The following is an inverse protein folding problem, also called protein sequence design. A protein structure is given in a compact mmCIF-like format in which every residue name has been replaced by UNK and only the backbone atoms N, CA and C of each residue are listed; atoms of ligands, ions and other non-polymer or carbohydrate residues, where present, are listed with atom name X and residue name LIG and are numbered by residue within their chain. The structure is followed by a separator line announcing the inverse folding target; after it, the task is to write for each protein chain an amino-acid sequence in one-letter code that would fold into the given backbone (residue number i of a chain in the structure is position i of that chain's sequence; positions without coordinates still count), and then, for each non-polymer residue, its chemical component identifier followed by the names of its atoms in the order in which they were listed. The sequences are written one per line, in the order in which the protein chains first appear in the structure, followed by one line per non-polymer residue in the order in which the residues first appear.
data_IF_862614816218
#
_entry.id   IF_862614816218
#
_cell.length_a   1.000
_cell.length_b   1.000
_cell.length_c   1.000
_cell.angle_alpha   90.00
_cell.angle_beta   90.00
_cell.angle_gamma   90.00
#
_symmetry.space_group_name_H-M   'P 1'
#
loop_
_entity.id
_entity.type
_entity.pdbx_description
1 polymer ?
#
# COMPACT_ATOMS: atom_id res chain seq x y z
N UNK A 1 13.09 -4.05 -7.14
CA UNK A 1 12.10 -3.91 -6.29
C UNK A 1 11.07 -4.12 -7.26
N UNK A 2 10.03 -4.33 -6.90
CA UNK A 2 8.44 -4.55 -7.35
C UNK A 2 8.37 -2.90 -6.56
N UNK A 3 7.46 -1.86 -7.64
CA UNK A 3 6.59 -0.96 -6.66
C UNK A 3 5.25 -1.12 -6.18
N UNK A 4 4.77 -0.66 -5.71
CA UNK A 4 3.17 -0.46 -5.01
C UNK A 4 2.95 0.85 -4.79
N UNK A 5 2.38 1.52 -5.58
CA UNK A 5 1.48 2.90 -5.27
C UNK A 5 0.71 3.10 -4.86
N UNK A 6 0.25 3.97 -3.71
CA UNK A 6 -1.46 4.17 -3.37
C UNK A 6 -1.14 5.04 -1.64
N UNK A 7 -2.37 5.07 -1.40
CA UNK A 7 -2.49 5.96 -0.26
C UNK A 7 -2.43 5.39 0.92
N UNK A 8 -3.00 3.83 0.73
CA UNK A 8 -3.08 2.69 1.98
C UNK A 8 -3.72 2.96 3.17
N UNK A 9 -4.86 3.66 3.20
CA UNK A 9 -5.84 4.48 4.03
C UNK A 9 -6.59 3.60 5.06
N UNK A 10 -6.52 2.67 5.66
CA UNK A 10 -5.05 1.72 5.80
C UNK A 10 -4.63 0.87 4.87
N UNK A 11 -3.64 0.40 5.24
CA UNK A 11 -2.97 -0.76 4.85
C UNK A 11 -3.77 -1.91 5.07
N UNK A 12 -4.23 -2.83 4.06
CA UNK A 12 -4.95 -4.20 4.29
C UNK A 12 -4.65 -4.90 3.73
N UNK A 13 -5.73 -6.41 4.61
CA UNK A 13 -5.46 -7.29 4.07
C UNK A 13 -5.00 -7.71 2.80
N UNK A 14 -5.83 -7.30 1.72
CA UNK A 14 -6.15 -7.18 -0.03
C UNK A 14 -4.85 -6.30 -0.23
N UNK A 15 -4.53 -5.19 0.69
CA UNK A 15 -2.83 -5.18 0.02
C UNK A 15 -1.95 -5.95 -0.02
N UNK A 16 -2.00 -6.18 1.09
CA UNK A 16 -0.65 -7.29 1.58
C UNK A 16 -0.69 -8.68 0.96
N UNK A 17 -1.84 -9.18 0.30
CA UNK A 17 -2.20 -10.08 -0.65
C UNK A 17 -1.52 -9.79 -2.06
N UNK A 18 -1.28 -8.52 -2.35
CA UNK A 18 -1.30 -7.52 -3.54
C UNK A 18 0.39 -7.50 -3.48
N UNK A 19 0.91 -7.44 -2.43
CA UNK A 19 2.67 -7.33 -2.47
C UNK A 19 3.06 -8.68 -1.63
N UNK A 20 1.90 -9.65 -1.40
CA UNK A 20 3.06 -11.23 -1.11
C UNK A 20 3.49 -11.41 -2.18
N UNK A 21 2.57 -11.17 -3.57
CA UNK A 21 2.55 -11.80 -4.85
C UNK A 21 3.99 -12.03 -5.30
N UNK A 22 4.43 -10.74 -4.71
CA UNK A 22 5.83 -10.10 -5.67
C UNK A 22 6.97 -11.05 -4.42
N UNK A 23 6.74 -10.71 -3.51
CA UNK A 23 7.15 -11.57 -2.06
C UNK A 23 7.80 -12.67 -2.21
N UNK A 24 6.87 -13.48 -2.70
CA UNK A 24 6.44 -15.14 -2.62
C UNK A 24 7.34 -15.31 -3.74
N UNK A 25 7.87 -14.60 -4.93
CA UNK A 25 8.27 -14.73 -5.96
C UNK A 25 10.00 -14.44 -5.81
N UNK A 26 10.27 -14.14 -4.84
CA UNK A 26 11.61 -13.88 -4.32
C UNK A 26 11.92 -11.88 -4.05
N UNK A 27 11.10 -11.15 -4.66
CA UNK A 27 11.11 -10.11 -5.36
C UNK A 27 11.23 -9.36 -4.17
N UNK A 28 11.64 -7.87 -3.85
CA UNK A 28 12.11 -7.08 -2.74
C UNK A 28 10.74 -5.92 -3.60
N UNK A 29 9.74 -5.49 -2.39
CA UNK A 29 9.16 -4.55 -2.61
C UNK A 29 9.20 -3.26 -2.17
N UNK A 30 9.28 -2.12 -2.76
CA UNK A 30 9.17 -0.93 -2.74
C UNK A 30 7.33 -0.51 -2.56
N UNK A 31 6.83 -0.08 -1.00
CA UNK A 31 6.01 0.66 -0.73
C UNK A 31 5.82 2.14 -0.50
N UNK A 32 5.37 2.86 -1.62
CA UNK A 32 5.13 3.97 -1.81
C UNK A 32 3.88 4.78 -1.79
N UNK A 33 4.26 5.20 -0.78
CA UNK A 33 3.16 5.91 0.00
C UNK A 33 2.97 7.70 -0.87
N UNK A 34 1.68 7.75 -1.00
CA UNK A 34 1.34 9.17 -1.98
C UNK A 34 0.81 9.84 -0.46
N UNK A 35 1.61 10.92 -0.79
CA UNK A 35 1.61 12.45 0.23
C UNK A 35 0.03 12.82 0.19
N UNK A 36 -0.84 12.60 0.71
CA UNK A 36 -2.15 13.18 0.27
C UNK A 36 -2.41 14.30 1.41
N UNK A 37 -3.34 15.12 1.52
CA UNK A 37 -3.70 16.14 2.03
C UNK A 37 -4.70 15.47 3.08
N UNK A 38 -4.90 15.24 4.63
CA UNK A 38 -5.98 14.85 5.30
C UNK A 38 -7.41 14.96 5.22
N UNK A 39 -8.38 13.86 4.81
CA UNK A 39 -9.61 14.51 4.85
C UNK A 39 -10.48 13.12 5.41
N UNK A 40 -12.03 13.12 4.75
CA UNK A 40 -12.72 12.43 5.47
C UNK A 40 -12.56 10.74 5.10
N UNK A 41 -11.56 10.78 3.22
CA UNK A 41 -11.41 10.02 3.27
C UNK A 41 -10.23 9.11 2.93
N UNK A 42 -8.99 10.01 3.35
CA UNK A 42 -8.00 9.91 3.87
C UNK A 42 -7.12 10.39 5.35
N UNK A 43 -8.05 9.70 6.26
CA UNK A 43 -7.34 11.07 7.40
C UNK A 43 -6.41 10.81 8.30
N UNK A 44 -5.41 10.17 7.78
CA UNK A 44 -3.74 9.75 7.96
C UNK A 44 -3.27 10.71 7.55
N UNK A 45 -2.01 11.39 7.73
CA UNK A 45 -0.89 11.91 7.07
C UNK A 45 0.22 10.39 6.36
N UNK A 46 0.46 10.74 5.19
CA UNK A 46 1.62 9.94 5.28
C UNK A 46 2.48 9.36 5.62
N UNK A 47 2.81 10.18 6.55
CA UNK A 47 3.82 10.35 8.22
C UNK A 47 3.31 9.24 8.83
N UNK A 48 2.30 9.43 9.46
CA UNK A 48 1.15 8.36 9.95
C UNK A 48 1.19 7.27 10.08
N UNK A 49 0.72 6.85 8.07
CA UNK A 49 0.79 5.49 7.29
C UNK A 49 1.85 4.71 7.53
N UNK A 50 3.43 5.51 7.22
CA UNK A 50 4.36 5.40 7.03
C UNK A 50 4.67 4.70 8.82
N UNK A 51 4.84 5.09 9.52
CA UNK A 51 4.49 4.90 10.93
C UNK A 51 3.71 3.58 11.05
N UNK A 52 2.47 3.13 10.62
CA UNK A 52 1.61 2.35 10.69
C UNK A 52 2.04 1.18 10.00
N UNK A 53 2.40 1.51 9.02
CA UNK A 53 3.43 0.35 8.22
C UNK A 53 4.63 -0.62 9.14
N UNK A 54 5.35 0.50 9.37
CA UNK A 54 6.51 0.18 10.07
C UNK A 54 6.18 -1.16 11.19
N UNK A 55 4.58 -0.53 11.95
CA UNK A 55 4.57 -1.07 13.27
C UNK A 55 3.65 -2.12 12.52
N UNK A 56 3.23 -2.48 11.72
CA UNK A 56 2.39 -3.43 11.45
C UNK A 56 2.33 -5.08 10.94
N UNK A 57 2.19 -5.73 10.21
CA UNK A 57 2.58 -6.75 9.33
C UNK A 57 3.57 -6.97 8.56
N UNK A 58 4.28 -5.83 7.78
CA UNK A 58 5.18 -5.50 7.18
C UNK A 58 6.75 -5.23 7.99
N UNK A 59 6.47 -5.28 9.65
CA UNK A 59 7.73 -4.83 10.60
C UNK A 59 8.89 -5.70 9.75
N UNK A 60 8.84 -7.23 10.00
CA UNK A 60 10.18 -8.20 10.42
C UNK A 60 10.23 -8.06 8.26
N UNK A 61 9.56 -7.88 7.60
CA UNK A 61 10.14 -7.64 6.22
C UNK A 61 10.79 -6.49 6.03
N UNK A 62 10.60 -5.04 6.15
CA UNK A 62 10.88 -4.09 6.55
C UNK A 62 12.90 -4.14 7.42
N UNK A 63 12.26 -4.67 8.33
CA UNK A 63 13.57 -5.00 9.42
C UNK A 63 14.69 -5.52 8.69
N UNK A 64 14.26 -6.84 7.21
CA UNK A 64 15.37 -7.43 6.64
C UNK A 64 15.56 -6.92 5.57
N UNK A 65 15.03 -5.58 5.33
CA UNK A 65 15.50 -5.02 4.34
C UNK A 65 14.44 -5.63 2.49
N UNK A 66 13.71 -6.42 2.91
CA UNK A 66 12.94 -7.20 1.82
C UNK A 66 11.69 -6.30 1.28
N UNK A 67 11.36 -4.96 2.54
CA UNK A 67 10.10 -4.21 1.89
C UNK A 67 10.80 -2.92 2.25
N UNK A 68 11.14 -1.62 1.50
CA UNK A 68 11.16 -0.52 1.81
C UNK A 68 10.19 0.58 1.43
N UNK A 69 9.82 1.44 2.33
CA UNK A 69 8.65 2.50 2.42
C UNK A 69 9.51 4.08 1.78
N UNK A 70 8.87 4.51 1.36
CA UNK A 70 8.91 5.99 0.60
C UNK A 70 7.57 6.82 0.84
N UNK A 71 7.70 8.00 1.33
CA UNK A 71 6.70 9.06 1.07
C UNK A 71 7.11 10.09 -0.47
N UNK A 72 6.16 9.88 -0.67
CA UNK A 72 6.49 10.40 -2.24
C UNK A 72 5.13 11.40 -2.39
N UNK A 73 4.98 12.33 -3.85
CA UNK A 73 4.57 13.44 -3.93
C UNK A 73 3.02 13.21 -4.54
N UNK A 74 2.05 13.32 -4.29
CA UNK A 74 1.10 12.74 -4.85
C UNK A 74 0.68 13.03 -6.35
N UNK A 75 0.77 11.80 -7.05
CA UNK A 75 0.49 11.56 -7.98
C UNK A 75 -0.93 11.57 -9.21
N UNK A 76 -0.98 11.92 -10.46
CA UNK A 76 -2.30 11.72 -10.65
C UNK A 76 -2.14 10.94 -11.97
N UNK A 77 -0.97 10.53 -12.21
CA UNK A 77 -0.68 9.60 -13.35
C UNK A 77 0.97 8.54 -13.63
N UNK A 78 0.97 7.98 -13.98
CA UNK A 78 2.21 7.01 -13.97
C UNK A 78 2.14 6.87 -15.40
N UNK A 79 3.32 7.51 -16.24
CA UNK A 79 3.63 7.34 -17.49
C UNK A 79 4.31 6.85 -17.91
N UNK A 80 4.54 6.20 -19.08
CA UNK A 80 5.82 5.66 -19.55
C UNK A 80 5.62 5.15 -21.14
N UNK A 81 6.55 5.10 -21.51
CA UNK A 81 7.10 4.90 -23.82
C UNK A 81 7.51 3.73 -23.90
N UNK A 82 8.15 3.41 -24.71
CA UNK A 82 8.38 2.16 -25.07
C UNK A 82 10.05 1.83 -24.62
N UNK A 83 9.98 0.44 -24.36
CA UNK A 83 11.03 -0.02 -24.10
C UNK A 83 12.06 0.69 -22.49
N UNK A 84 10.72 0.95 -21.32
CA UNK A 84 11.18 1.27 -20.00
C UNK A 84 12.36 0.33 -19.40
N UNK A 85 12.53 -0.90 -19.49
CA UNK A 85 13.36 -1.78 -18.95
C UNK A 85 12.82 -2.29 -17.56
N UNK A 86 11.12 -2.13 -17.45
CA UNK A 86 10.72 -2.65 -16.05
C UNK A 86 8.83 -2.91 -16.78
N UNK A 87 8.59 -4.27 -16.10
CA UNK A 87 7.06 -4.64 -16.62
C UNK A 87 6.24 -3.38 -15.48
N UNK A 88 5.03 -3.71 -16.41
CA UNK A 88 3.64 -3.38 -15.47
C UNK A 88 2.92 -4.59 -15.16
N UNK A 89 2.67 -4.61 -14.30
CA UNK A 89 1.60 -5.97 -14.13
C UNK A 89 0.84 -5.75 -12.73
N UNK A 90 -0.23 -6.46 -13.84
CA UNK A 90 -1.61 -6.32 -12.77
C UNK A 90 -1.84 -7.79 -11.97
N UNK A 91 -2.30 -7.70 -10.87
CA UNK A 91 -2.52 -8.59 -10.11
C UNK A 91 -4.35 -8.45 -9.69
N UNK A 92 -4.72 -9.58 -10.10
CA UNK A 92 -6.32 -9.82 -9.49
C UNK A 92 -6.10 -10.83 -8.48
N UNK A 93 -6.65 -10.11 -7.21
CA UNK A 93 -7.14 -11.17 -6.28
C UNK A 93 -8.57 -11.62 -6.39
N UNK A 94 -8.87 -13.22 -5.62
CA UNK A 94 -9.65 -14.05 -5.44
C UNK A 94 -10.81 -13.10 -5.27
N UNK A 95 -12.35 -13.31 -5.23
CA UNK A 95 -12.85 -12.37 -4.53
C UNK A 95 -13.07 -12.28 -3.21
N UNK A 96 -12.88 -12.86 -2.39
CA UNK A 96 -13.15 -12.91 -1.15
C UNK A 96 -11.60 -11.52 -0.71
N UNK A 97 -10.84 -11.64 -1.36
CA UNK A 97 -9.93 -10.62 -1.04
C UNK A 97 -9.77 -8.98 -1.97
N UNK A 98 -10.49 -9.27 -2.85
CA UNK A 98 -11.00 -8.07 -3.76
C UNK A 98 -12.21 -7.40 -2.92
N UNK A 99 -12.81 -7.72 -2.29
CA UNK A 99 -14.11 -7.61 -1.65
C UNK A 99 -13.54 -6.44 -0.55
N UNK A 100 -12.89 -6.98 -0.38
CA UNK A 100 -11.64 -6.08 1.08
C UNK A 100 -11.40 -4.56 0.67
N UNK A 101 -12.31 -3.62 1.36
CA UNK A 101 -12.14 -2.25 0.93
C UNK A 101 -11.94 -1.28 2.45
N UNK A 102 -10.93 -0.45 1.85
CA UNK A 102 -10.41 0.42 3.00
C UNK A 102 -11.63 1.55 3.45
N UNK A 103 -12.28 1.78 2.58
CA UNK A 103 -13.90 2.47 2.73
C UNK A 103 -14.57 1.62 4.31
N UNK A 104 -14.50 0.39 3.87
CA UNK A 104 -15.47 -0.25 4.84
C UNK A 104 -15.01 -0.57 6.07
N UNK A 105 -13.35 -0.67 6.42
CA UNK A 105 -12.61 -0.41 7.76
C UNK A 105 -12.60 0.46 8.35
N UNK A 106 -12.37 1.68 7.54
CA UNK A 106 -12.40 3.21 8.02
C UNK A 106 -13.68 3.35 8.22
N UNK A 107 -15.01 2.92 8.05
CA UNK A 107 -16.14 3.04 8.66
C UNK A 107 -16.62 2.67 10.28
N UNK A 108 -16.05 0.99 9.84
CA UNK A 108 -15.79 0.29 10.98
C UNK A 108 -14.85 0.97 12.00
N UNK A 109 -13.95 1.30 12.00
CA UNK A 109 -12.89 2.09 12.71
C UNK A 109 -13.78 3.51 13.68
N UNK A 110 -14.28 4.26 12.66
CA UNK A 110 -15.38 5.13 13.40
C UNK A 110 -16.55 4.81 14.25
N UNK A 111 -16.84 3.58 13.72
CA UNK A 111 -17.95 3.10 14.78
C UNK A 111 -17.42 2.46 16.29
N UNK A 112 -16.29 2.03 16.43
CA UNK A 112 -15.87 1.43 16.85
C UNK A 112 -15.14 2.28 18.19
N UNK A 113 -15.21 3.77 17.17
CA UNK A 113 -14.48 5.09 18.10
C UNK A 113 -12.82 5.01 18.09
N UNK A 114 -12.34 4.31 16.88
CA UNK A 114 -10.91 4.26 16.58
C UNK A 114 -10.20 5.36 15.52
N UNK A 115 -10.76 5.75 14.89
CA UNK A 115 -10.71 7.11 14.16
C UNK A 115 -12.19 8.28 14.01
#
# INVERSE_FOLDING_TARGET
YSMFVGRWQPLHKGHLWLINERLKDGYNVWLAIRDVKPDEKNPWTAQEIEKMVHEGELKDLIADGRVITSIIPDIESINYGRGVGYDIIEHVPPKEIGDISATSIRNQMRKDGKL
#
